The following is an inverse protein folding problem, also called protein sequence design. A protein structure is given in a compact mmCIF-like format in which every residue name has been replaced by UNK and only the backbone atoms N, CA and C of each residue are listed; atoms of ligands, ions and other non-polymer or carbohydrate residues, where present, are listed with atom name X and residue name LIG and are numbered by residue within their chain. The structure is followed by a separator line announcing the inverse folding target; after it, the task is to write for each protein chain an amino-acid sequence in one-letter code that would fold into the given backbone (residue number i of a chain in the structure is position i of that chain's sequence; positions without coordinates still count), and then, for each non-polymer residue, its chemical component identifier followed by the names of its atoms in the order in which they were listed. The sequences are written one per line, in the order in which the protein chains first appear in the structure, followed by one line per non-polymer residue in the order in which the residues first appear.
data_IF_232227520226
#
_entry.id   IF_232227520226
#
_cell.length_a   1.000
_cell.length_b   1.000
_cell.length_c   1.000
_cell.angle_alpha   90.00
_cell.angle_beta   90.00
_cell.angle_gamma   90.00
#
_symmetry.space_group_name_H-M   'P 1'
#
loop_
_entity.id
_entity.type
_entity.pdbx_description
1 polymer ?
#
# COMPACT_ATOMS: atom_id res chain seq x y z
N UNK A 1 -18.52 -10.92 -1.81
CA UNK A 1 -18.47 -9.72 -3.03
C UNK A 1 -17.42 -10.36 -4.15
N UNK A 2 -17.95 -9.07 -5.04
CA UNK A 2 -16.66 -9.55 -6.54
C UNK A 2 -16.14 -8.12 -5.93
N UNK A 3 -15.14 -8.68 -6.86
CA UNK A 3 -14.19 -7.41 -7.34
C UNK A 3 -14.47 -6.38 -7.93
N UNK A 4 -15.80 -6.20 -9.04
CA UNK A 4 -16.05 -4.95 -9.50
C UNK A 4 -17.42 -4.71 -8.50
N UNK A 5 -18.35 -5.37 -7.20
CA UNK A 5 -18.69 -4.60 -6.70
C UNK A 5 -18.02 -3.09 -5.09
N UNK A 6 -16.72 -4.29 -5.10
CA UNK A 6 -15.70 -3.85 -4.32
C UNK A 6 -15.48 -1.87 -5.44
N UNK A 7 -14.96 -2.08 -6.39
CA UNK A 7 -14.35 -0.44 -7.04
C UNK A 7 -15.67 0.06 -7.38
N UNK A 8 -16.85 -0.56 -7.20
CA UNK A 8 -18.42 0.32 -7.43
C UNK A 8 -18.21 1.08 -5.81
N UNK A 9 -17.95 0.13 -4.97
CA UNK A 9 -17.94 0.90 -3.68
C UNK A 9 -17.30 2.17 -3.34
N UNK A 10 -16.00 1.39 -3.66
CA UNK A 10 -14.92 2.12 -3.59
C UNK A 10 -15.11 3.88 -4.63
N UNK A 11 -15.51 3.83 -5.65
CA UNK A 11 -16.23 4.88 -6.70
C UNK A 11 -16.79 6.18 -5.77
N UNK A 12 -17.64 5.35 -4.61
CA UNK A 12 -18.71 6.22 -3.73
C UNK A 12 -18.13 7.23 -2.60
N UNK A 13 -16.88 5.93 -2.20
CA UNK A 13 -15.86 6.57 -0.87
C UNK A 13 -14.84 7.31 -1.10
N UNK A 14 -14.21 7.42 -2.43
CA UNK A 14 -13.33 8.24 -2.82
C UNK A 14 -12.81 8.86 -3.80
N UNK A 15 -12.34 9.98 -3.93
CA UNK A 15 -12.09 11.02 -4.39
C UNK A 15 -11.56 12.16 -3.53
N UNK A 16 -11.27 13.50 -4.83
CA UNK A 16 -11.66 13.57 -6.14
C UNK A 16 -10.56 13.18 -7.68
N UNK A 17 -9.96 12.76 -6.86
CA UNK A 17 -8.18 12.57 -7.11
C UNK A 17 -8.09 11.11 -8.32
N UNK A 18 -8.43 10.05 -7.21
CA UNK A 18 -8.51 8.70 -7.33
C UNK A 18 -10.00 7.68 -7.84
N UNK A 19 -9.95 7.58 -8.92
CA UNK A 19 -11.49 6.95 -9.81
C UNK A 19 -11.81 5.80 -9.99
N UNK A 20 -11.00 5.13 -8.92
CA UNK A 20 -11.00 3.48 -8.60
C UNK A 20 -11.11 2.69 -9.94
N UNK A 21 -10.03 2.84 -11.17
CA UNK A 21 -10.04 1.99 -11.87
C UNK A 21 -10.38 1.06 -11.93
N UNK A 22 -11.02 0.16 -13.07
CA UNK A 22 -10.69 -1.52 -12.78
C UNK A 22 -9.31 -1.72 -13.02
N UNK A 23 -8.43 -1.50 -14.19
CA UNK A 23 -7.28 -1.47 -14.15
C UNK A 23 -6.13 -0.23 -13.94
N UNK A 24 -5.96 -0.16 -12.72
CA UNK A 24 -4.82 0.66 -11.71
C UNK A 24 -3.64 0.39 -12.63
N UNK A 25 -3.85 1.52 -14.08
CA UNK A 25 -2.31 1.74 -14.59
C UNK A 25 -1.48 2.76 -15.01
N UNK A 26 -2.46 4.01 -13.70
CA UNK A 26 -1.57 5.38 -13.76
C UNK A 26 -2.09 6.17 -14.61
N UNK A 27 -3.42 6.23 -16.41
CA UNK A 27 -2.78 6.73 -16.69
C UNK A 27 -4.28 7.80 -16.46
N UNK A 28 -5.23 7.75 -15.94
CA UNK A 28 -6.31 8.42 -15.76
C UNK A 28 -5.64 9.29 -14.31
N UNK A 29 -5.33 9.16 -13.59
CA UNK A 29 -4.80 9.92 -12.59
C UNK A 29 -3.23 10.86 -13.04
N UNK A 30 -2.94 10.63 -13.79
CA UNK A 30 -1.54 11.31 -14.09
C UNK A 30 -1.28 12.80 -14.20
N UNK A 31 -0.35 13.15 -13.78
CA UNK A 31 -0.42 14.46 -13.45
C UNK A 31 -1.69 15.85 -12.63
N UNK A 32 -2.31 14.68 -11.86
CA UNK A 32 -3.28 15.28 -10.73
C UNK A 32 -2.72 15.27 -9.73
N UNK A 33 -2.43 16.63 -9.15
CA UNK A 33 -1.50 16.78 -7.65
C UNK A 33 -3.18 17.21 -6.72
N UNK A 34 -2.35 16.51 -5.41
CA UNK A 34 -1.75 15.70 -4.99
C UNK A 34 -2.32 14.31 -5.36
N UNK A 35 -2.87 13.86 -6.42
CA UNK A 35 -3.52 13.02 -7.17
C UNK A 35 -2.15 11.15 -6.85
N UNK A 36 -2.73 10.15 -6.66
CA UNK A 36 -2.28 9.30 -6.51
C UNK A 36 -1.11 8.49 -7.80
N UNK A 37 -1.31 9.02 -8.96
CA UNK A 37 -0.87 8.65 -10.24
C UNK A 37 0.38 9.22 -10.42
N UNK A 38 0.90 9.80 -9.72
CA UNK A 38 2.44 10.80 -9.56
C UNK A 38 2.68 11.87 -10.44
N UNK A 39 3.44 12.92 -10.45
CA UNK A 39 3.52 13.81 -11.11
C UNK A 39 4.03 14.17 -12.19
N UNK A 40 4.28 15.34 -12.98
CA UNK A 40 4.77 15.34 -14.33
C UNK A 40 4.60 14.08 -15.03
N UNK A 41 4.93 13.82 -16.04
CA UNK A 41 4.36 12.70 -17.15
C UNK A 41 3.67 11.53 -16.39
N UNK A 42 4.28 10.86 -15.28
CA UNK A 42 3.85 10.08 -14.48
C UNK A 42 4.37 8.71 -15.21
N UNK A 43 4.84 8.42 -15.65
CA UNK A 43 5.66 7.46 -16.51
C UNK A 43 6.29 6.72 -15.89
N UNK A 44 6.62 6.53 -14.72
CA UNK A 44 6.93 5.41 -13.65
C UNK A 44 5.85 4.76 -13.01
N UNK A 45 4.71 5.57 -12.97
CA UNK A 45 3.32 4.39 -12.19
C UNK A 45 3.13 4.17 -13.53
N UNK A 46 2.91 4.04 -14.49
CA UNK A 46 2.65 3.84 -16.03
C UNK A 46 3.30 2.41 -16.30
N UNK A 47 4.53 2.36 -15.85
CA UNK A 47 5.67 1.43 -16.39
C UNK A 47 5.15 0.34 -15.38
N UNK A 48 5.26 0.85 -13.75
CA UNK A 48 5.09 -0.41 -13.02
C UNK A 48 3.79 -1.28 -13.22
N UNK A 49 2.85 -0.60 -13.90
CA UNK A 49 1.80 -1.60 -14.24
C UNK A 49 2.12 -2.53 -15.81
N UNK A 50 2.84 -1.81 -16.95
CA UNK A 50 3.11 -2.49 -18.02
C UNK A 50 3.79 -3.30 -17.51
N UNK A 51 5.09 -2.98 -16.29
CA UNK A 51 6.16 -4.62 -16.18
C UNK A 51 5.55 -5.96 -15.89
N UNK A 52 3.91 -5.43 -15.26
CA UNK A 52 3.88 -6.94 -14.77
C UNK A 52 3.37 -7.37 -16.10
N UNK A 53 2.90 -7.01 -17.07
CA UNK A 53 2.22 -7.41 -18.67
C UNK A 53 3.72 -8.06 -19.25
N UNK A 54 4.49 -8.01 -18.44
CA UNK A 54 6.13 -8.62 -19.00
C UNK A 54 6.49 -9.96 -19.16
N UNK A 55 5.63 -10.04 -17.44
CA UNK A 55 5.97 -11.08 -16.79
C UNK A 55 5.30 -12.12 -16.87
N UNK A 56 6.14 -13.48 -17.44
CA UNK A 56 5.16 -14.75 -18.10
C UNK A 56 5.46 -16.14 -17.48
N UNK A 57 4.48 -16.50 -16.91
CA UNK A 57 4.38 -17.98 -16.30
C UNK A 57 5.20 -18.36 -17.08
N UNK A 58 6.39 -19.62 -16.64
CA UNK A 58 6.27 -21.09 -17.50
C UNK A 58 5.84 -21.73 -17.21
N UNK A 59 5.35 -22.60 -17.95
CA UNK A 59 4.35 -23.51 -18.62
C UNK A 59 4.81 -24.68 -19.09
N UNK A 60 5.29 -25.33 -17.37
CA UNK A 60 5.81 -26.94 -17.41
C UNK A 60 5.12 -28.07 -17.73
N UNK A 61 4.34 -28.20 -18.36
CA UNK A 61 3.01 -29.32 -18.83
C UNK A 61 3.82 -30.81 -18.38
N UNK A 62 5.08 -31.14 -18.19
CA UNK A 62 5.11 -32.15 -17.73
C UNK A 62 6.15 -31.76 -16.29
N UNK A 63 5.77 -32.38 -15.28
CA UNK A 63 6.30 -31.75 -13.90
C UNK A 63 5.61 -32.58 -12.85
N UNK A 64 6.26 -33.06 -11.70
CA UNK A 64 5.66 -33.52 -10.56
C UNK A 64 4.93 -32.68 -9.63
N UNK A 65 3.64 -33.21 -9.38
CA UNK A 65 2.97 -32.36 -8.98
C UNK A 65 2.98 -32.43 -7.05
N UNK A 66 4.08 -31.35 -6.78
CA UNK A 66 4.31 -30.77 -5.85
C UNK A 66 3.46 -29.64 -4.84
N UNK A 67 3.23 -29.92 -3.85
CA UNK A 67 3.01 -28.38 -3.17
C UNK A 67 3.86 -27.39 -3.90
N UNK A 68 3.20 -25.92 -4.36
CA UNK A 68 4.10 -25.06 -3.88
C UNK A 68 3.94 -24.43 -2.48
N UNK A 69 5.18 -24.25 -2.27
CA UNK A 69 5.85 -23.25 -1.11
C UNK A 69 5.72 -21.91 -1.66
N UNK A 70 5.44 -20.71 -1.38
CA UNK A 70 5.52 -19.18 -1.42
C UNK A 70 5.63 -18.69 -0.24
N UNK A 71 5.89 -19.34 0.86
CA UNK A 71 6.46 -18.38 1.81
C UNK A 71 7.97 -17.71 1.59
N UNK A 72 7.52 -16.74 2.45
CA UNK A 72 8.70 -15.72 2.66
C UNK A 72 9.29 -15.33 4.10
N UNK A 73 10.31 -15.75 4.37
CA UNK A 73 10.95 -14.98 5.58
C UNK A 73 11.43 -13.19 5.47
N UNK A 74 11.45 -12.70 6.20
CA UNK A 74 11.57 -11.21 6.32
C UNK A 74 12.18 -10.93 7.77
N UNK A 75 13.11 -9.99 8.31
CA UNK A 75 13.01 -9.62 9.64
C UNK A 75 12.85 -10.61 10.48
N UNK A 76 12.96 -11.81 10.57
CA UNK A 76 12.55 -12.95 11.53
C UNK A 76 11.09 -13.43 11.40
N UNK A 77 10.45 -12.92 10.20
CA UNK A 77 9.10 -13.29 10.50
C UNK A 77 9.00 -14.03 9.00
N UNK A 78 8.20 -15.13 8.90
CA UNK A 78 7.64 -15.85 7.59
C UNK A 78 6.30 -15.21 7.24
N UNK A 79 6.48 -15.22 6.04
CA UNK A 79 5.11 -14.61 5.33
C UNK A 79 4.44 -15.63 4.58
N UNK A 80 3.13 -15.56 3.83
CA UNK A 80 2.35 -16.70 3.39
C UNK A 80 3.35 -16.03 1.49
N UNK A 81 3.18 -15.43 1.33
CA UNK A 81 3.81 -14.93 -0.35
C UNK A 81 4.81 -13.75 0.09
N UNK A 82 6.10 -13.71 -0.81
CA UNK A 82 6.48 -12.41 -1.02
C UNK A 82 6.37 -11.08 -1.65
N UNK A 83 4.77 -10.29 -0.84
CA UNK A 83 4.29 -9.24 -1.22
C UNK A 83 4.22 -8.87 0.24
N UNK A 84 3.61 -7.44 -0.20
CA UNK A 84 3.17 -6.29 0.76
C UNK A 84 2.60 -5.29 0.39
N UNK A 85 1.71 -4.58 1.10
CA UNK A 85 1.35 -3.35 0.90
C UNK A 85 2.41 -1.77 0.90
N UNK A 86 2.30 -1.41 -0.22
CA UNK A 86 2.83 -0.19 -0.22
C UNK A 86 2.49 0.60 0.64
N UNK A 87 3.51 1.86 1.04
CA UNK A 87 2.95 3.13 1.86
C UNK A 87 2.48 4.07 1.11
N UNK A 88 1.35 4.14 2.07
CA UNK A 88 0.04 5.64 1.58
C UNK A 88 -0.27 6.22 2.92
N UNK A 89 -0.07 7.44 2.77
CA UNK A 89 -0.54 8.49 3.67
C UNK A 89 -1.25 9.70 3.30
N UNK A 90 -1.32 10.72 4.40
CA UNK A 90 -2.33 11.34 3.81
C UNK A 90 -3.70 11.53 3.17
N UNK A 91 -4.43 10.60 3.78
CA UNK A 91 -5.45 9.90 3.52
C UNK A 91 -6.71 10.87 2.91
N UNK A 92 -6.86 11.51 3.94
CA UNK A 92 -7.97 12.83 3.23
C UNK A 92 -8.08 13.67 2.13
N UNK A 93 -6.42 13.75 1.75
CA UNK A 93 -5.78 14.85 0.95
C UNK A 93 -5.80 14.04 -0.74
N UNK A 94 -5.50 12.80 -0.03
CA UNK A 94 -5.18 11.82 -1.81
C UNK A 94 -6.89 11.43 -2.14
N UNK A 95 -7.28 11.02 -1.03
CA UNK A 95 -8.80 10.10 -1.38
C UNK A 95 -10.01 10.63 -0.25
N UNK A 96 -10.48 11.72 -0.46
CA UNK A 96 -11.40 12.37 0.61
C UNK A 96 -11.85 12.00 1.98
N UNK A 97 -12.63 12.30 2.57
CA UNK A 97 -13.09 11.88 3.90
C UNK A 97 -13.53 10.85 4.79
N UNK A 98 -13.37 9.83 3.54
CA UNK A 98 -14.32 8.77 4.40
C UNK A 98 -13.43 7.93 5.56
N UNK A 99 -11.94 8.14 5.29
CA UNK A 99 -10.81 7.47 6.33
C UNK A 99 -10.07 8.54 6.46
N UNK A 100 -9.67 8.97 7.31
CA UNK A 100 -8.20 9.11 7.99
C UNK A 100 -7.00 8.33 7.93
N UNK A 101 -6.05 8.78 8.04
CA UNK A 101 -4.69 8.27 8.55
C UNK A 101 -4.54 7.01 9.83
N UNK A 102 -5.49 7.53 10.95
CA UNK A 102 -5.53 6.21 12.15
C UNK A 102 -6.69 4.90 11.31
N UNK A 103 -7.50 5.38 10.72
CA UNK A 103 -8.57 4.63 10.21
C UNK A 103 -7.78 3.64 9.17
N UNK A 104 -6.99 4.46 8.29
CA UNK A 104 -6.25 3.27 7.50
C UNK A 104 -5.96 2.87 7.48
N UNK A 105 -4.48 3.02 8.55
CA UNK A 105 -3.79 2.10 8.83
C UNK A 105 -3.73 1.25 9.63
N UNK A 106 -4.93 1.66 10.32
CA UNK A 106 -5.39 0.22 11.37
C UNK A 106 -5.88 -0.94 10.69
N UNK A 107 -7.06 -0.49 9.43
CA UNK A 107 -7.26 -1.20 8.35
C UNK A 107 -6.20 -2.35 7.84
N UNK A 108 -5.21 -1.30 7.23
CA UNK A 108 -4.37 -1.78 6.04
C UNK A 108 -3.21 -2.76 6.88
N UNK A 109 -2.89 -2.54 8.41
CA UNK A 109 -1.97 -3.35 9.15
C UNK A 109 -2.64 -4.84 9.40
N UNK A 110 -3.97 -4.33 9.75
CA UNK A 110 -4.84 -5.61 10.69
C UNK A 110 -5.06 -6.85 9.58
N UNK A 111 -5.56 -6.32 8.40
CA UNK A 111 -5.91 -6.81 7.22
C UNK A 111 -4.54 -7.59 5.99
N UNK A 112 -3.39 -6.90 6.17
CA UNK A 112 -2.28 -7.71 6.23
C UNK A 112 -1.80 -8.32 6.65
N UNK A 113 -1.79 -8.22 8.09
CA UNK A 113 -1.71 -9.63 9.01
C UNK A 113 -2.20 -10.59 9.02
N UNK A 114 -3.74 -10.45 8.84
CA UNK A 114 -4.55 -11.41 9.11
C UNK A 114 -4.15 -12.24 7.26
N UNK A 115 -3.58 -11.46 6.49
CA UNK A 115 -3.17 -12.54 5.03
C UNK A 115 -2.08 -12.72 4.96
N UNK A 116 -1.30 -12.54 5.91
CA UNK A 116 0.17 -13.17 6.14
C UNK A 116 1.18 -12.59 5.31
N UNK A 117 0.71 -11.24 4.88
CA UNK A 117 1.72 -10.61 4.20
C UNK A 117 2.03 -9.29 4.79
N UNK A 118 2.92 -8.56 4.21
CA UNK A 118 4.36 -7.06 5.17
C UNK A 118 2.93 -6.01 4.51
N UNK A 119 2.90 -5.24 5.78
CA UNK A 119 2.08 -3.38 5.54
C UNK A 119 3.37 -3.23 5.48
N UNK A 120 3.38 -2.02 4.64
CA UNK A 120 4.33 -0.39 5.01
C UNK A 120 3.54 0.70 5.67
N UNK A 121 3.48 1.35 6.35
CA UNK A 121 2.79 2.54 6.65
C UNK A 121 3.11 3.97 5.51
N UNK A 122 2.41 4.71 5.39
CA UNK A 122 2.52 6.12 4.78
C UNK A 122 3.01 6.96 5.81
N UNK A 123 3.46 8.21 5.52
CA UNK A 123 4.30 9.10 5.93
C UNK A 123 3.87 10.57 5.39
N UNK A 124 3.56 11.47 6.43
CA UNK A 124 2.69 13.12 5.59
C UNK A 124 3.47 13.80 6.71
N UNK A 125 2.85 15.29 6.27
CA UNK A 125 3.58 16.44 7.02
C UNK A 125 2.25 16.63 8.36
N UNK A 126 1.08 16.11 8.40
CA UNK A 126 0.37 15.60 9.41
C UNK A 126 0.94 14.63 10.76
N UNK A 127 1.20 14.90 11.97
CA UNK A 127 1.63 14.53 12.89
C UNK A 127 0.64 13.04 12.96
N UNK A 128 -0.71 13.17 12.80
CA UNK A 128 -1.67 11.71 12.93
C UNK A 128 -1.44 10.88 11.78
N UNK A 129 -0.55 10.99 11.05
CA UNK A 129 -0.30 9.94 9.80
C UNK A 129 0.72 9.08 10.78
N UNK A 130 2.01 9.51 11.60
CA UNK A 130 2.97 8.58 12.36
C UNK A 130 2.31 8.04 13.31
N UNK A 131 1.35 9.19 14.15
CA UNK A 131 0.76 8.27 15.55
C UNK A 131 -0.38 7.47 14.88
N UNK A 132 -0.71 7.27 13.75
CA UNK A 132 -2.00 5.96 13.25
C UNK A 132 -0.72 4.98 12.82
N UNK A 133 -0.09 5.48 12.46
CA UNK A 133 1.01 4.22 11.96
C UNK A 133 1.68 3.39 13.06
N UNK A 134 2.37 4.25 14.15
CA UNK A 134 2.88 3.93 15.29
C UNK A 134 1.77 2.75 16.23
N UNK A 135 0.39 3.42 16.32
CA UNK A 135 -0.93 3.14 17.15
C UNK A 135 -1.31 1.60 16.14
N UNK A 136 -1.54 1.57 15.35
CA UNK A 136 -1.56 0.13 14.09
C UNK A 136 -0.87 -0.97 14.43
N UNK A 137 0.81 -0.78 13.97
CA UNK A 137 1.69 -1.30 14.31
C UNK A 137 2.08 -2.21 15.46
N UNK A 138 1.98 -1.18 17.46
CA UNK A 138 1.64 -1.26 18.23
C UNK A 138 0.86 -2.72 18.43
N UNK A 139 -1.25 -2.08 17.91
CA UNK A 139 -1.91 -3.21 18.10
C UNK A 139 -1.90 -4.25 17.48
N UNK A 140 -1.05 -4.56 16.26
CA UNK A 140 -0.93 -5.47 15.62
C UNK A 140 0.53 -6.40 15.93
N UNK A 141 0.78 -6.40 16.85
CA UNK A 141 1.82 -7.36 17.36
C UNK A 141 3.19 -6.55 16.36
N UNK A 142 3.52 -5.46 15.94
CA UNK A 142 4.98 -4.91 15.04
C UNK A 142 4.40 -5.51 13.72
N UNK A 143 3.71 -6.09 12.83
CA UNK A 143 3.59 -6.61 12.05
C UNK A 143 3.01 -5.43 11.06
N UNK A 144 4.57 -4.91 10.42
CA UNK A 144 4.28 -3.77 9.83
C UNK A 144 6.07 -2.98 9.85
N UNK A 145 5.96 -1.72 8.44
CA UNK A 145 7.58 -1.27 8.79
C UNK A 145 6.88 0.21 8.33
N UNK A 146 6.90 1.02 9.72
CA UNK A 146 7.00 2.65 9.29
C UNK A 146 7.59 3.32 7.94
N UNK A 147 7.31 4.54 6.85
CA UNK A 147 7.94 4.89 6.52
C UNK A 147 8.01 6.56 7.46
N UNK A 148 9.22 6.14 6.74
CA UNK A 148 10.04 7.87 7.51
C UNK A 148 10.30 8.84 6.21
N UNK A 149 9.94 9.87 5.47
CA UNK A 149 10.84 10.67 4.77
C UNK A 149 11.98 11.14 5.17
N UNK A 150 12.64 11.78 4.16
CA UNK A 150 14.03 12.34 4.83
C UNK A 150 13.64 14.15 5.41
N UNK A 151 13.04 13.83 6.12
CA UNK A 151 12.53 15.44 6.92
C UNK A 151 13.82 16.15 7.55
N UNK A 152 14.36 17.07 8.01
CA UNK A 152 15.08 18.01 8.96
C UNK A 152 15.53 16.96 9.72
N UNK A 153 16.88 17.01 10.48
CA UNK A 153 16.96 15.97 11.31
C UNK A 153 16.59 15.61 12.56
N UNK A 154 15.88 16.65 13.15
CA UNK A 154 15.49 16.95 14.50
C UNK A 154 14.29 16.00 14.67
N UNK A 155 13.13 16.28 13.11
CA UNK A 155 12.53 15.52 12.76
C UNK A 155 12.52 14.31 13.09
N UNK A 156 13.61 13.77 12.55
CA UNK A 156 13.91 12.00 11.60
C UNK A 156 14.01 11.69 13.30
N UNK A 157 14.45 12.87 14.19
CA UNK A 157 15.28 11.79 15.36
C UNK A 157 13.98 11.83 16.76
N UNK A 158 13.24 12.74 16.00
CA UNK A 158 11.93 12.65 17.25
C UNK A 158 10.85 11.47 16.75
N UNK A 159 10.86 11.24 15.28
CA UNK A 159 9.68 10.23 14.97
C UNK A 159 10.60 8.61 15.05
N UNK A 160 12.19 8.23 15.58
CA UNK A 160 12.46 7.42 15.46
C UNK A 160 12.27 6.66 17.37
N UNK A 161 11.74 7.74 17.92
CA UNK A 161 11.61 6.79 19.28
C UNK A 161 10.02 7.64 19.61
N UNK A 162 8.85 7.32 18.60
CA UNK A 162 7.64 7.34 18.84
C UNK A 162 7.35 5.41 18.58
#
# INVERSE_FOLDING_TARGET
MTYQQVLENARTCIGPYCKACNDCNGKVCRNTMPGPGAKGEGTGFIRNAEKWREICVNMDTICENSPVDTSFTLFGRTFEIPAFAAPVGAMRLHYGDKYDDLTYNDILVRACANAGILAFTGDGTDPKVVEGAAAALKGNGGCGVPTIKPWDMDTILSLIHI
#
